data_IF_674739335375
#
_entry.id   IF_674739335375
#
_cell.length_a   1.000
_cell.length_b   1.000
_cell.length_c   1.000
_cell.angle_alpha   90.00
_cell.angle_beta   90.00
_cell.angle_gamma   90.00
#
_symmetry.space_group_name_H-M   'P 1'
#
loop_
_entity.id
_entity.type
_entity.pdbx_description
1 polymer ?
#
# COMPACT_ATOMS: atom_id res chain seq x y z
N UNK A 1 -5.40 -3.11 6.67
CA UNK A 1 -4.71 -4.17 6.56
C UNK A 1 -4.15 -4.57 5.67
N UNK A 2 -4.39 -5.02 4.64
CA UNK A 2 -3.87 -5.48 3.61
C UNK A 2 -2.27 -4.35 3.04
N UNK A 3 -2.66 -3.04 3.47
CA UNK A 3 -1.85 -1.77 2.64
C UNK A 3 -0.31 -2.03 3.50
N UNK A 4 -0.69 -2.49 4.76
CA UNK A 4 0.05 -2.65 6.19
C UNK A 4 1.29 -4.08 5.81
N UNK A 5 0.08 -4.80 5.55
CA UNK A 5 0.97 -6.27 5.72
C UNK A 5 1.94 -6.56 4.41
N UNK A 6 1.14 -5.85 3.13
CA UNK A 6 2.20 -5.96 2.06
C UNK A 6 3.30 -5.04 1.54
N UNK A 7 3.27 -3.53 2.52
CA UNK A 7 3.73 -2.37 1.79
C UNK A 7 4.41 -1.58 3.16
N UNK A 8 4.34 -1.80 4.31
CA UNK A 8 4.29 -1.84 5.37
C UNK A 8 4.24 -0.34 5.65
N UNK A 9 2.91 -0.07 5.15
CA UNK A 9 2.59 1.32 5.92
C UNK A 9 1.02 1.74 6.32
N UNK A 10 1.31 2.40 7.48
CA UNK A 10 0.01 2.31 8.79
C UNK A 10 -0.57 3.95 8.97
N UNK A 11 -1.84 3.96 8.04
CA UNK A 11 -2.07 5.57 8.62
C UNK A 11 -3.22 5.66 9.69
N UNK A 12 -2.45 6.27 10.57
CA UNK A 12 -2.90 6.42 11.93
C UNK A 12 -3.36 7.80 12.74
N UNK A 13 -3.85 8.22 13.57
CA UNK A 13 -3.97 9.59 14.16
C UNK A 13 -3.29 9.01 15.86
N UNK A 14 -2.74 9.71 16.01
CA UNK A 14 -1.72 9.71 17.04
C UNK A 14 -2.37 10.46 18.35
N UNK A 15 -2.20 10.29 19.60
CA UNK A 15 -2.67 11.00 21.05
C UNK A 15 -2.84 12.40 20.78
N UNK A 16 -2.23 12.87 20.04
CA UNK A 16 -2.41 14.40 19.84
C UNK A 16 -3.58 15.14 18.77
N UNK A 17 -4.11 13.97 18.44
CA UNK A 17 -4.88 13.87 17.31
C UNK A 17 -4.29 14.16 16.03
N UNK A 18 -2.96 14.34 15.39
CA UNK A 18 -2.10 14.21 14.83
C UNK A 18 -2.51 13.31 13.89
N UNK A 19 -2.79 13.21 12.38
CA UNK A 19 -3.06 12.36 11.20
C UNK A 19 -1.44 11.59 10.58
N UNK A 20 -0.77 10.82 10.71
CA UNK A 20 0.38 10.11 10.51
C UNK A 20 0.23 8.59 9.36
N UNK A 21 1.33 9.14 8.79
CA UNK A 21 1.81 7.48 8.15
C UNK A 21 2.84 7.19 8.21
N UNK A 22 2.77 6.05 9.44
CA UNK A 22 3.78 5.40 9.87
C UNK A 22 4.53 4.36 8.93
N UNK A 23 5.75 4.36 8.56
CA UNK A 23 6.55 3.47 7.28
C UNK A 23 7.43 2.16 8.72
N UNK A 24 7.42 1.05 7.68
CA UNK A 24 7.82 0.04 8.23
C UNK A 24 9.68 0.03 8.07
N UNK A 25 10.01 1.27 6.65
CA UNK A 25 10.94 1.32 6.20
C UNK A 25 11.67 2.66 7.04
N UNK A 26 11.28 3.21 7.25
CA UNK A 26 11.89 4.68 8.15
C UNK A 26 11.70 4.63 9.55
N UNK A 27 10.92 3.48 10.42
CA UNK A 27 10.82 3.38 11.84
C UNK A 27 10.96 1.80 12.29
N UNK A 28 11.51 1.35 13.15
CA UNK A 28 12.18 0.29 13.46
C UNK A 28 10.75 -0.55 14.22
N UNK A 29 10.30 0.16 15.13
CA UNK A 29 9.24 -0.30 15.59
C UNK A 29 8.04 -0.97 14.80
N UNK A 30 7.58 0.16 13.41
CA UNK A 30 6.78 -0.23 12.90
C UNK A 30 7.14 -1.76 11.64
N UNK A 31 8.93 -1.65 11.81
CA UNK A 31 9.22 -2.97 11.05
C UNK A 31 9.27 -4.25 11.87
N UNK A 32 9.10 -3.74 13.14
CA UNK A 32 9.04 -4.90 14.19
C UNK A 32 7.40 -5.83 14.12
N UNK A 33 6.84 -4.53 14.06
CA UNK A 33 5.04 -4.86 13.68
C UNK A 33 4.94 -5.62 12.79
N UNK A 34 5.20 -5.06 11.54
CA UNK A 34 5.40 -5.33 10.05
C UNK A 34 5.47 -6.66 10.46
N UNK A 35 6.41 -7.06 10.18
CA UNK A 35 7.35 -9.24 10.26
C UNK A 35 6.35 -9.82 11.40
N UNK A 36 6.43 -9.64 12.44
CA UNK A 36 5.10 -10.00 13.73
C UNK A 36 3.54 -10.47 13.60
N UNK A 37 3.47 -9.31 12.16
CA UNK A 37 2.02 -9.28 11.40
C UNK A 37 2.27 -10.63 10.22
N UNK A 38 2.68 -10.00 9.62
CA UNK A 38 3.32 -11.26 7.89
C UNK A 38 3.57 -12.18 8.21
N UNK A 39 4.44 -12.29 9.78
CA UNK A 39 4.39 -13.72 9.86
C UNK A 39 3.45 -14.49 10.82
N UNK A 40 2.11 -14.41 10.68
CA UNK A 40 0.80 -14.71 11.22
C UNK A 40 1.13 -15.14 13.20
N UNK A 41 2.42 -14.23 13.72
CA UNK A 41 2.67 -14.26 14.96
C UNK A 41 1.61 -13.42 15.80
N UNK A 42 1.11 -12.64 15.20
CA UNK A 42 0.05 -11.34 15.86
C UNK A 42 -0.80 -10.99 14.91
N UNK A 43 -1.98 -10.58 15.00
CA UNK A 43 -2.58 -9.50 14.32
C UNK A 43 -2.59 -7.92 14.34
N UNK A 44 -3.04 -7.30 13.18
CA UNK A 44 -3.03 -5.80 13.35
C UNK A 44 -4.11 -5.36 14.61
N UNK A 45 -5.16 -5.99 14.89
CA UNK A 45 -6.09 -5.93 15.83
C UNK A 45 -5.52 -5.91 16.83
N UNK A 46 -4.44 -6.72 17.65
CA UNK A 46 -4.44 -6.97 18.75
C UNK A 46 -2.67 -5.71 19.10
N UNK A 47 -2.23 -5.70 17.79
CA UNK A 47 -1.05 -4.29 17.38
C UNK A 47 -1.63 -3.09 18.37
N UNK A 48 -3.34 -2.74 17.38
CA UNK A 48 -3.58 -1.45 17.86
C UNK A 48 -4.62 -1.39 19.10
N UNK A 49 -4.69 -2.60 19.43
CA UNK A 49 -5.43 -2.58 20.74
C UNK A 49 -4.41 -2.27 22.20
N UNK A 50 -3.14 -2.59 21.97
CA UNK A 50 -1.83 -2.87 22.82
C UNK A 50 -1.51 -1.36 22.69
N UNK A 51 -1.78 -0.90 21.85
CA UNK A 51 -1.04 0.73 21.64
C UNK A 51 -2.55 1.54 21.48
N UNK A 52 -3.36 1.04 21.82
CA UNK A 52 -4.67 2.44 21.49
C UNK A 52 -4.66 3.40 22.84
N UNK A 53 -3.84 3.67 23.41
CA UNK A 53 -3.74 4.74 23.99
C UNK A 53 -3.30 5.98 23.52
N UNK A 54 -2.33 5.35 22.53
CA UNK A 54 -1.20 6.57 22.05
C UNK A 54 -1.66 6.36 20.28
N UNK A 55 -2.28 5.27 20.23
CA UNK A 55 -2.44 5.32 18.58
C UNK A 55 -3.95 4.30 17.93
N UNK A 56 -4.24 4.99 16.91
CA UNK A 56 -5.74 4.43 16.39
C UNK A 56 -5.63 4.00 14.61
N UNK A 57 -6.28 3.65 14.20
CA UNK A 57 -6.06 3.59 12.82
C UNK A 57 -6.59 4.93 11.83
N UNK A 58 -6.42 5.31 10.80
CA UNK A 58 -6.97 6.31 10.61
C UNK A 58 -8.10 6.30 9.45
N UNK A 59 -9.03 5.57 9.98
CA UNK A 59 -10.48 5.04 9.09
C UNK A 59 -10.94 6.09 8.00
N UNK A 60 -11.08 7.97 8.94
CA UNK A 60 -12.14 8.70 8.79
C UNK A 60 -11.26 9.02 7.13
N UNK A 61 -9.79 9.03 7.12
CA UNK A 61 -9.14 9.77 6.21
C UNK A 61 -9.75 9.13 4.84
N UNK A 62 -9.84 7.66 5.15
CA UNK A 62 -9.98 6.84 3.63
C UNK A 62 -11.72 7.07 3.19
N UNK A 63 -11.44 7.83 1.83
CA UNK A 63 -12.29 7.90 1.08
C UNK A 63 -12.67 7.15 0.03
N UNK A 64 -14.24 6.44 0.05
CA UNK A 64 -14.48 5.46 -1.12
C UNK A 64 -14.32 5.87 -2.26
N UNK A 65 -13.72 5.27 -3.72
CA UNK A 65 -13.17 6.01 -4.76
C UNK A 65 -14.36 5.45 -5.93
N UNK A 66 -14.19 3.71 -5.57
CA UNK A 66 -14.95 2.66 -6.22
C UNK A 66 -15.44 1.54 -5.80
N UNK A 67 -16.30 0.82 -6.20
CA UNK A 67 -16.78 -0.70 -6.02
C UNK A 67 -16.43 -1.51 -7.38
N UNK A 68 -16.26 -2.43 -7.31
CA UNK A 68 -15.93 -3.09 -8.69
C UNK A 68 -16.05 -4.77 -7.86
N UNK A 69 -17.20 -5.03 -9.02
CA UNK A 69 -17.63 -6.67 -9.00
C UNK A 69 -17.00 -7.22 -10.23
N UNK A 70 -16.38 -8.65 -10.10
CA UNK A 70 -15.51 -9.59 -10.73
C UNK A 70 -17.21 -9.75 -12.14
N UNK A 71 -17.74 -10.06 -13.04
CA UNK A 71 -17.95 -10.32 -14.44
C UNK A 71 -18.58 -11.89 -13.99
N UNK A 72 -19.66 -12.70 -14.57
CA UNK A 72 -19.93 -13.76 -14.03
C UNK A 72 -19.51 -15.21 -14.91
N UNK A 73 -18.39 -14.61 -16.18
CA UNK A 73 -17.89 -15.81 -16.67
C UNK A 73 -16.28 -15.72 -15.89
N UNK A 74 -15.69 -15.17 -14.98
CA UNK A 74 -14.91 -15.75 -14.11
C UNK A 74 -14.83 -16.65 -13.28
N UNK A 75 -14.12 -17.66 -13.20
CA UNK A 75 -14.70 -18.98 -12.12
C UNK A 75 -14.21 -18.71 -10.43
N UNK A 76 -13.45 -17.52 -10.60
CA UNK A 76 -12.96 -16.53 -9.18
C UNK A 76 -13.37 -15.19 -9.77
N UNK A 77 -14.42 -14.88 -8.57
CA UNK A 77 -14.76 -13.30 -8.56
C UNK A 77 -14.69 -12.70 -6.98
N UNK A 78 -14.73 -11.48 -7.37
CA UNK A 78 -14.29 -10.66 -5.94
C UNK A 78 -15.73 -9.64 -5.94
N UNK A 79 -15.75 -8.89 -4.89
CA UNK A 79 -16.50 -7.60 -4.84
C UNK A 79 -15.48 -6.47 -4.00
N UNK A 80 -14.75 -5.78 -5.09
CA UNK A 80 -13.68 -5.07 -4.31
C UNK A 80 -13.95 -3.40 -4.41
N UNK A 81 -14.24 -3.26 -3.29
CA UNK A 81 -14.00 -1.59 -2.77
C UNK A 81 -12.18 -0.69 -3.03
N UNK A 82 -13.02 -0.08 -3.40
CA UNK A 82 -11.33 1.33 -3.46
C UNK A 82 -11.55 2.03 -2.67
N UNK A 83 -10.55 2.46 -1.80
CA UNK A 83 -10.14 3.76 -0.82
C UNK A 83 -8.90 4.41 -1.42
N UNK A 84 -9.52 5.97 -1.13
CA UNK A 84 -8.05 6.90 -1.33
C UNK A 84 -7.55 7.28 0.01
N UNK A 85 -6.67 7.73 0.23
CA UNK A 85 -6.50 8.94 0.99
C UNK A 85 -5.62 10.01 0.64
N UNK A 86 -5.18 11.12 0.98
CA UNK A 86 -4.27 11.80 1.07
C UNK A 86 -2.91 11.71 2.06
N UNK A 87 -1.71 11.50 2.04
CA UNK A 87 -0.56 11.83 2.64
C UNK A 87 0.31 12.55 2.24
N UNK A 88 0.49 13.67 3.33
CA UNK A 88 1.27 14.38 3.45
C UNK A 88 2.71 13.80 2.94
N UNK A 89 4.00 14.40 2.15
CA UNK A 89 4.94 13.80 1.93
C UNK A 89 5.68 14.20 3.22
N UNK A 90 6.58 12.75 3.13
CA UNK A 90 7.25 12.57 4.55
C UNK A 90 8.52 13.35 3.98
N UNK A 91 8.95 14.39 4.92
CA UNK A 91 10.44 14.87 4.47
C UNK A 91 10.93 15.49 3.36
N UNK A 92 9.50 15.64 2.66
CA UNK A 92 9.44 16.31 0.83
C UNK A 92 9.97 14.92 -0.09
N UNK A 93 9.86 14.08 0.42
CA UNK A 93 9.58 12.74 -0.25
C UNK A 93 8.56 12.32 -0.46
N UNK A 94 8.15 11.94 -1.68
CA UNK A 94 7.15 11.27 -2.34
C UNK A 94 6.70 9.77 -2.06
N UNK A 95 5.74 9.53 -1.32
CA UNK A 95 5.67 7.92 -0.96
C UNK A 95 4.82 7.42 -1.88
N UNK A 96 5.46 6.92 -3.06
CA UNK A 96 5.38 5.71 -3.60
C UNK A 96 4.30 4.74 -3.02
N UNK A 97 2.97 4.53 -3.44
CA UNK A 97 2.32 3.61 -3.05
C UNK A 97 3.29 2.62 -3.86
N UNK A 98 3.70 0.65 -3.86
CA UNK A 98 4.04 -0.03 -4.35
C UNK A 98 3.34 -0.37 -5.21
N UNK A 99 4.03 -0.86 -6.39
CA UNK A 99 3.38 -1.67 -7.05
C UNK A 99 2.29 -2.93 -6.98
N UNK A 100 1.05 -3.04 -7.63
CA UNK A 100 -0.15 -4.21 -7.13
C UNK A 100 0.69 -5.46 -7.75
N UNK A 101 0.42 -6.37 -7.56
CA UNK A 101 1.03 -7.82 -7.83
C UNK A 101 0.92 -7.99 -9.19
N UNK A 102 -0.36 -7.69 -9.73
CA UNK A 102 -0.49 -8.02 -11.20
C UNK A 102 0.80 -6.66 -11.81
N UNK A 103 1.16 -5.80 -11.55
CA UNK A 103 1.71 -4.88 -12.12
C UNK A 103 3.41 -5.71 -11.95
N UNK A 104 3.99 -6.06 -10.79
CA UNK A 104 4.99 -7.06 -10.66
C UNK A 104 4.74 -7.88 -11.92
N UNK A 105 4.15 -9.00 -11.55
CA UNK A 105 4.17 -10.31 -12.45
C UNK A 105 3.92 -10.00 -13.85
N UNK A 106 3.55 -8.20 -14.21
CA UNK A 106 3.67 -7.82 -15.39
C UNK A 106 5.28 -7.39 -16.14
N UNK A 107 5.84 -7.21 -14.93
CA UNK A 107 7.06 -6.89 -15.20
C UNK A 107 8.26 -7.84 -15.26
N UNK A 108 7.91 -8.82 -14.45
CA UNK A 108 8.72 -10.01 -14.34
C UNK A 108 8.54 -10.62 -15.46
N UNK A 109 7.15 -11.00 -16.16
CA UNK A 109 6.65 -11.78 -17.54
C UNK A 109 7.52 -10.52 -18.63
N UNK A 110 7.66 -9.55 -18.78
CA UNK A 110 7.93 -8.57 -19.70
C UNK A 110 8.82 -7.91 -20.01
N UNK A 111 9.41 -8.40 -18.93
CA UNK A 111 11.43 -7.90 -18.92
C UNK A 111 11.16 -6.29 -18.72
N UNK A 112 12.34 -5.36 -18.18
CA UNK A 112 11.98 -4.05 -17.67
C UNK A 112 12.54 -2.99 -18.84
N UNK A 113 12.86 -4.21 -20.11
CA UNK A 113 12.90 -2.97 -21.28
C UNK A 113 12.28 -2.19 -21.81
N UNK A 114 11.12 -2.15 -21.52
CA UNK A 114 9.76 -1.46 -22.49
C UNK A 114 8.62 -1.00 -21.21
N UNK A 115 9.12 -0.55 -20.52
CA UNK A 115 7.50 0.17 -19.13
C UNK A 115 6.85 0.38 -19.92
N UNK A 116 6.69 1.35 -20.85
CA UNK A 116 5.47 1.65 -21.85
C UNK A 116 5.04 1.01 -22.21
N UNK A 117 5.14 -0.75 -22.61
CA UNK A 117 3.88 -1.41 -23.22
C UNK A 117 3.39 -2.23 -21.84
N UNK A 118 3.44 -1.51 -20.46
CA UNK A 118 2.82 -1.98 -19.39
C UNK A 118 1.40 -0.73 -19.03
N UNK A 119 1.56 0.12 -20.10
CA UNK A 119 0.44 1.00 -19.82
C UNK A 119 -0.67 0.45 -21.02
N UNK A 120 -2.17 -0.02 -19.84
CA UNK A 120 -2.84 -0.50 -21.02
C UNK A 120 -4.26 0.78 -20.71
N UNK A 121 -5.42 0.97 -21.28
CA UNK A 121 -6.07 1.94 -21.95
C UNK A 121 -7.06 1.55 -20.48
N UNK A 122 -7.27 0.48 -20.23
CA UNK A 122 -8.41 0.06 -19.38
C UNK A 122 -7.80 -0.63 -17.75
N UNK A 123 -6.91 -0.47 -17.71
CA UNK A 123 -5.71 -0.65 -16.45
C UNK A 123 -4.78 0.30 -16.02
N UNK A 124 -5.54 1.42 -14.96
CA UNK A 124 -4.59 2.20 -14.80
C UNK A 124 -3.56 2.02 -13.88
N UNK A 125 -2.08 1.58 -14.06
CA UNK A 125 -1.14 1.35 -13.50
C UNK A 125 -0.23 2.93 -13.21
N UNK A 126 -0.80 3.30 -12.36
CA UNK A 126 -0.19 4.89 -12.30
C UNK A 126 1.20 4.75 -11.67
N UNK A 127 1.78 4.19 -11.27
CA UNK A 127 2.97 4.09 -10.36
C UNK A 127 3.58 3.50 -11.09
N UNK A 128 4.22 3.09 -12.62
CA UNK A 128 5.12 2.71 -13.53
C UNK A 128 5.09 3.52 -14.46
N UNK A 129 4.66 4.16 -14.69
CA UNK A 129 4.54 5.30 -16.25
C UNK A 129 4.67 6.66 -16.03
N UNK A 130 4.79 6.68 -14.48
CA UNK A 130 5.02 8.30 -14.19
C UNK A 130 6.45 8.24 -12.94
N UNK A 131 6.96 7.22 -11.97
CA UNK A 131 7.87 7.48 -11.66
C UNK A 131 9.30 7.47 -11.85
N UNK A 132 9.37 7.33 -13.40
CA UNK A 132 10.90 7.67 -14.09
C UNK A 132 11.90 6.79 -13.43
N UNK A 133 12.91 7.26 -13.45
CA UNK A 133 14.11 5.88 -13.04
C UNK A 133 13.64 5.59 -11.26
N UNK A 134 12.96 6.75 -10.52
CA UNK A 134 13.14 6.20 -8.95
C UNK A 134 12.49 4.96 -9.02
N UNK A 135 12.06 4.16 -9.82
CA UNK A 135 11.22 2.86 -9.11
C UNK A 135 12.34 1.74 -9.28
N UNK A 136 13.48 2.08 -10.69
CA UNK A 136 14.43 1.25 -10.47
C UNK A 136 15.10 1.01 -9.24
N UNK A 137 15.44 2.22 -8.10
CA UNK A 137 15.74 1.86 -6.54
C UNK A 137 15.58 1.46 -6.02
N UNK A 138 13.75 1.39 -6.23
CA UNK A 138 13.24 0.94 -4.57
C UNK A 138 12.94 -0.65 -5.38
N UNK A 139 12.61 -1.47 -6.28
CA UNK A 139 12.20 -2.46 -6.89
C UNK A 139 13.44 -3.30 -6.55
N UNK A 140 14.70 -2.73 -7.04
CA UNK A 140 16.20 -3.32 -6.43
C UNK A 140 16.95 -2.58 -5.77
N UNK A 141 17.68 -2.35 -4.39
CA UNK A 141 18.27 -2.29 -3.63
C UNK A 141 19.83 -2.54 -4.22
#
# INVERSE_FOLDING_TARGET
RELFEECGLLAVVNCHNQRCLLSATSDRIVREWHSAISDGHRSLFDMISVNSDNLLLDVRSLKPFSNWLTPFDYARRFDTYFYVTYVDPYNGNSILAPPQAYELTRIVHHGLDDLHRLHTDTKICPQLVDAGSEVRRQIFP
#
